data_IF_254087514759
#
_entry.id   IF_254087514759
#
_cell.length_a   1.000
_cell.length_b   1.000
_cell.length_c   1.000
_cell.angle_alpha   90.00
_cell.angle_beta   90.00
_cell.angle_gamma   90.00
#
_symmetry.space_group_name_H-M   'P 1'
#
loop_
_entity.id
_entity.type
_entity.pdbx_description
1 polymer ?
#
# COMPACT_ATOMS: atom_id res chain seq x y z
N UNK A 1 17.89 2.69 5.31
CA UNK A 1 18.19 4.13 5.68
C UNK A 1 18.96 5.00 4.20
N UNK A 2 18.93 3.70 3.13
CA UNK A 2 19.14 4.15 1.88
C UNK A 2 18.34 4.88 0.86
N UNK A 3 17.25 4.87 1.27
CA UNK A 3 15.76 5.09 0.55
C UNK A 3 15.61 6.66 0.92
N UNK A 4 15.89 6.99 2.06
CA UNK A 4 15.32 8.42 3.00
C UNK A 4 16.80 9.08 2.39
N UNK A 5 17.94 9.02 2.41
CA UNK A 5 18.58 9.39 1.63
C UNK A 5 18.88 10.29 0.55
N UNK A 6 18.48 8.96 -0.43
CA UNK A 6 17.99 9.24 -1.67
C UNK A 6 17.14 10.56 -1.79
N UNK A 7 15.68 10.19 -0.90
CA UNK A 7 14.34 10.62 -1.07
C UNK A 7 15.36 12.56 -0.69
N UNK A 8 16.12 12.46 0.09
CA UNK A 8 16.50 14.21 0.48
C UNK A 8 17.24 14.66 -0.27
N UNK A 9 18.25 13.86 -0.35
CA UNK A 9 19.24 14.41 -1.99
C UNK A 9 18.78 14.64 -3.19
N UNK A 10 17.48 14.54 -3.79
CA UNK A 10 16.82 14.86 -4.59
C UNK A 10 15.80 15.94 -4.63
N UNK A 11 15.84 15.98 -3.49
CA UNK A 11 14.32 17.01 -3.29
C UNK A 11 12.65 16.87 -3.63
N UNK A 12 13.09 15.05 -4.04
CA UNK A 12 11.65 14.71 -4.72
C UNK A 12 10.09 15.40 -4.32
N UNK A 13 9.70 15.89 -5.28
CA UNK A 13 7.83 16.45 -5.30
C UNK A 13 7.15 14.99 -4.21
N UNK A 14 6.49 15.43 -3.65
CA UNK A 14 5.51 14.48 -2.93
C UNK A 14 4.84 13.37 -3.75
N UNK A 15 4.76 13.61 -5.53
CA UNK A 15 4.55 12.80 -6.65
C UNK A 15 5.56 11.77 -7.02
N UNK A 16 6.53 12.06 -7.02
CA UNK A 16 8.13 11.07 -7.33
C UNK A 16 8.29 10.53 -6.16
N UNK A 17 8.14 10.63 -4.55
CA UNK A 17 8.44 9.88 -3.81
C UNK A 17 7.52 8.36 -3.96
N UNK A 18 5.90 9.35 -3.80
CA UNK A 18 5.45 7.88 -4.04
C UNK A 18 5.10 6.69 -5.32
N UNK A 19 5.59 7.68 -6.40
CA UNK A 19 5.91 6.72 -7.48
C UNK A 19 7.31 6.22 -7.36
N UNK A 20 8.05 6.42 -6.39
CA UNK A 20 9.46 5.69 -6.25
C UNK A 20 9.04 4.72 -4.98
N UNK A 21 7.95 4.79 -4.06
CA UNK A 21 7.45 3.69 -3.03
C UNK A 21 6.95 2.68 -3.99
N UNK A 22 6.08 3.04 -4.50
CA UNK A 22 5.09 2.00 -5.30
C UNK A 22 6.23 1.45 -6.70
N UNK A 23 7.08 1.92 -7.22
CA UNK A 23 7.89 0.94 -8.02
C UNK A 23 8.05 0.03 -7.15
N UNK A 24 9.12 -0.42 -5.56
CA UNK A 24 9.00 -1.87 -5.15
C UNK A 24 7.64 -2.85 -4.91
N UNK A 25 6.38 -2.58 -5.40
CA UNK A 25 5.16 -3.18 -5.29
C UNK A 25 5.61 -3.74 -6.51
N UNK A 26 4.62 -5.05 -6.58
CA UNK A 26 4.22 -5.87 -7.97
C UNK A 26 2.83 -6.47 -7.34
N UNK A 27 2.25 -7.02 -8.16
CA UNK A 27 1.18 -7.54 -8.56
C UNK A 27 -0.44 -7.01 -8.53
N UNK A 28 -0.84 -7.03 -7.64
CA UNK A 28 -1.98 -6.24 -7.46
C UNK A 28 -2.36 -5.03 -6.59
N UNK A 29 -0.76 -5.32 -6.06
CA UNK A 29 -0.46 -3.80 -5.34
C UNK A 29 -0.22 -2.66 -5.91
N UNK A 30 0.68 -3.37 -7.00
CA UNK A 30 1.25 -2.17 -8.01
C UNK A 30 -0.42 -1.67 -8.85
N UNK A 31 -1.08 -2.56 -9.56
CA UNK A 31 -2.12 -2.36 -9.71
C UNK A 31 -3.25 -1.59 -9.29
N UNK A 32 -3.36 -1.69 -7.94
CA UNK A 32 -4.78 -0.73 -7.31
C UNK A 32 -3.61 0.58 -7.11
N UNK A 33 -2.14 1.08 -6.99
CA UNK A 33 -1.51 1.88 -6.73
C UNK A 33 -1.79 2.92 -8.44
N UNK A 34 -1.99 2.15 -9.41
CA UNK A 34 -1.99 2.92 -10.82
C UNK A 34 -3.14 3.47 -10.95
N UNK A 35 -4.38 2.72 -10.32
CA UNK A 35 -5.56 3.10 -10.29
C UNK A 35 -5.91 4.05 -9.48
N UNK A 36 -5.39 3.92 -8.21
CA UNK A 36 -5.86 5.31 -7.57
C UNK A 36 -4.76 6.09 -7.46
N UNK A 37 -3.99 6.54 -8.08
CA UNK A 37 -2.99 7.52 -8.16
C UNK A 37 -3.25 8.87 -7.85
N UNK A 38 -4.35 8.99 -8.87
CA UNK A 38 -4.83 10.34 -8.92
C UNK A 38 -5.58 11.19 -7.16
N UNK A 39 -5.88 10.00 -6.63
CA UNK A 39 -6.48 10.04 -4.98
C UNK A 39 -5.64 10.24 -4.24
N UNK A 40 -4.00 10.28 -4.63
CA UNK A 40 -2.49 10.19 -3.74
C UNK A 40 -1.88 11.20 -4.17
N UNK A 41 -2.39 11.88 -3.02
CA UNK A 41 -1.18 13.29 -3.37
C UNK A 41 -0.22 13.36 -3.55
N UNK A 42 -0.07 12.29 -1.85
CA UNK A 42 1.24 12.62 -1.31
C UNK A 42 1.13 11.21 -0.60
N UNK A 43 2.57 10.82 -0.25
CA UNK A 43 2.82 10.13 0.39
C UNK A 43 2.58 9.62 2.11
N UNK A 44 1.78 10.18 2.52
CA UNK A 44 1.02 10.21 3.74
C UNK A 44 -0.26 9.30 3.45
N UNK A 45 -0.68 9.92 2.39
CA UNK A 45 -1.99 9.14 2.16
C UNK A 45 -1.92 8.21 1.60
N UNK A 46 -0.81 7.90 0.86
CA UNK A 46 0.09 6.64 0.25
C UNK A 46 0.05 5.34 1.27
N UNK A 47 0.54 5.67 2.20
CA UNK A 47 0.73 4.72 3.75
C UNK A 47 -0.45 4.23 4.14
N UNK A 48 -1.30 5.66 4.24
CA UNK A 48 -2.53 5.17 4.78
C UNK A 48 -3.32 4.20 4.01
N UNK A 49 -3.42 4.81 3.19
CA UNK A 49 -4.52 3.87 1.99
C UNK A 49 -4.05 2.94 1.98
N UNK A 50 -2.72 2.19 1.76
CA UNK A 50 -2.25 1.43 1.60
C UNK A 50 -2.06 0.00 3.34
N UNK A 51 -1.95 0.58 3.80
CA UNK A 51 -2.29 -0.37 4.91
C UNK A 51 -3.74 -0.60 5.49
N UNK A 52 -4.45 0.91 5.03
CA UNK A 52 -6.30 0.13 4.67
C UNK A 52 -6.29 -1.11 4.15
N UNK A 53 -5.96 -0.83 2.80
CA UNK A 53 -5.93 -1.78 1.78
C UNK A 53 -5.22 -3.09 2.65
N UNK A 54 -4.51 -3.16 2.60
CA UNK A 54 -3.82 -4.56 3.24
C UNK A 54 -4.33 -5.50 4.59
N UNK A 55 -4.91 -4.40 5.58
CA UNK A 55 -5.56 -5.19 6.61
C UNK A 55 -6.90 -5.48 6.48
N UNK A 56 -7.33 -4.59 5.26
CA UNK A 56 -9.01 -4.81 4.99
C UNK A 56 -8.68 -6.71 4.38
N UNK A 57 -7.68 -6.65 3.58
CA UNK A 57 -7.70 -8.16 2.89
C UNK A 57 -7.24 -9.12 3.51
N UNK A 58 -6.56 -9.13 4.84
CA UNK A 58 -6.55 -10.16 6.10
C UNK A 58 -7.81 -10.32 6.18
N UNK A 59 -8.42 -9.21 7.49
CA UNK A 59 -9.39 -9.56 8.33
C UNK A 59 -10.66 -10.34 7.51
N UNK A 60 -10.57 -10.59 5.61
CA UNK A 60 -11.48 -10.98 5.12
C UNK A 60 -10.79 -12.56 5.14
N UNK A 61 -9.83 -13.15 5.18
CA UNK A 61 -9.21 -14.37 5.40
C UNK A 61 -9.06 -15.02 6.68
N UNK A 62 -9.41 -13.89 7.88
CA UNK A 62 -9.18 -14.37 9.45
C UNK A 62 -10.74 -15.30 9.39
N UNK A 63 -11.82 -14.55 8.43
CA UNK A 63 -12.95 -15.02 8.91
C UNK A 63 -13.79 -16.09 8.05
N UNK A 64 -12.70 -16.99 6.90
CA UNK A 64 -13.13 -18.18 6.18
C UNK A 64 -12.59 -19.77 7.46
N UNK A 65 -11.58 -19.13 8.07
CA UNK A 65 -11.23 -20.39 9.01
C UNK A 65 -12.03 -20.12 10.21
N UNK A 66 -12.82 -19.30 10.88
CA UNK A 66 -13.56 -19.62 11.77
C UNK A 66 -14.77 -20.43 11.17
N UNK A 67 -15.22 -20.62 10.33
CA UNK A 67 -16.77 -20.79 10.24
C UNK A 67 -16.36 -22.52 9.77
N UNK A 68 -15.27 -23.20 9.58
CA UNK A 68 -15.24 -24.57 9.15
C UNK A 68 -15.14 -25.06 10.56
N UNK A 69 -15.53 -24.86 11.82
CA UNK A 69 -16.10 -25.56 12.82
C UNK A 69 -16.96 -25.57 13.90
N UNK A 70 -18.05 -25.19 13.37
CA UNK A 70 -19.28 -25.43 13.74
C UNK A 70 -20.14 -25.54 12.93
N UNK A 71 -19.91 -27.02 12.95
CA UNK A 71 -21.12 -28.41 12.75
C UNK A 71 -21.30 -29.47 13.64
N UNK A 72 -22.99 -28.99 14.38
CA UNK A 72 -23.22 -29.80 15.32
C UNK A 72 -22.91 -31.15 15.00
#
# INVERSE_FOLDING_TARGET
DQVLAYIEQKRLSPSEQRDLAASKLGGAALLWYRINRLQIPDMQIFIHQFLMKYNSSQTSMSNINSTAKVIP
#
